data_IF_803527021146
#
_entry.id   IF_803527021146
#
_cell.length_a   1.000
_cell.length_b   1.000
_cell.length_c   1.000
_cell.angle_alpha   90.00
_cell.angle_beta   90.00
_cell.angle_gamma   90.00
#
_symmetry.space_group_name_H-M   'P 1'
#
loop_
_entity.id
_entity.type
_entity.pdbx_description
1 polymer ?
#
# COMPACT_ATOMS: atom_id res chain seq x y z
N UNK A 1 1.31 22.40 -30.21
CA UNK A 1 0.63 23.87 -30.00
C UNK A 1 0.51 24.01 -28.10
N UNK A 2 0.34 25.92 -28.20
CA UNK A 2 0.36 25.88 -26.71
C UNK A 2 -1.09 25.26 -26.15
N UNK A 3 -1.14 25.18 -25.11
CA UNK A 3 -2.78 25.16 -24.38
C UNK A 3 -3.47 26.10 -24.41
N UNK A 4 -4.44 26.39 -24.68
CA UNK A 4 -5.31 27.48 -25.07
C UNK A 4 -5.69 27.79 -23.22
N UNK A 5 -5.47 26.81 -22.47
CA UNK A 5 -5.88 26.87 -20.51
C UNK A 5 -5.69 27.77 -20.20
N UNK A 6 -6.30 28.87 -18.89
CA UNK A 6 -6.17 29.93 -18.38
C UNK A 6 -4.69 29.05 -17.28
N UNK A 7 -3.74 30.24 -17.11
CA UNK A 7 -2.67 29.78 -15.74
C UNK A 7 -2.46 30.61 -14.95
N UNK A 8 -2.17 30.28 -13.98
CA UNK A 8 -2.07 30.48 -12.55
C UNK A 8 -0.88 31.22 -12.28
N UNK A 9 -0.45 31.87 -11.76
CA UNK A 9 0.89 32.50 -11.00
C UNK A 9 0.62 33.25 -10.06
N UNK A 10 1.93 32.34 -8.88
CA UNK A 10 1.93 33.15 -8.04
C UNK A 10 3.76 32.83 -7.43
N UNK A 11 3.62 34.75 -6.79
CA UNK A 11 5.15 34.63 -6.55
C UNK A 11 5.70 33.61 -5.34
N UNK A 12 6.53 32.54 -5.13
CA UNK A 12 6.87 32.43 -4.42
C UNK A 12 8.87 32.26 -3.97
N UNK A 13 8.67 32.09 -3.01
CA UNK A 13 10.73 31.80 -2.54
C UNK A 13 11.38 31.15 -3.27
N UNK A 14 12.51 30.99 -2.89
CA UNK A 14 13.61 29.84 -3.14
C UNK A 14 13.18 28.23 -2.90
N UNK A 15 12.34 28.52 -1.73
CA UNK A 15 12.63 27.73 -0.33
C UNK A 15 10.84 26.62 -0.72
N UNK A 16 10.21 27.78 -1.11
CA UNK A 16 8.35 27.47 -1.21
C UNK A 16 8.49 26.63 -2.46
N UNK A 17 8.94 27.25 -3.55
CA UNK A 17 9.43 26.20 -4.85
C UNK A 17 10.06 25.07 -4.97
N UNK A 18 10.98 24.87 -4.26
CA UNK A 18 11.89 23.52 -3.28
C UNK A 18 10.77 22.56 -2.95
N UNK A 19 10.09 22.99 -1.83
CA UNK A 19 9.05 22.44 -1.01
C UNK A 19 7.89 21.98 -2.18
N UNK A 20 7.62 22.91 -2.95
CA UNK A 20 6.18 22.26 -3.49
C UNK A 20 6.51 21.27 -4.65
N UNK A 21 7.92 21.30 -5.69
CA UNK A 21 8.39 20.41 -6.40
C UNK A 21 8.80 18.83 -5.39
N UNK A 22 9.44 18.90 -4.50
CA UNK A 22 9.26 17.85 -3.89
C UNK A 22 7.94 17.29 -3.63
N UNK A 23 6.87 18.12 -2.99
CA UNK A 23 5.51 17.61 -2.74
C UNK A 23 5.09 16.51 -3.95
N UNK A 24 4.81 17.55 -5.34
CA UNK A 24 4.73 16.92 -6.44
C UNK A 24 5.51 15.81 -6.61
N UNK A 25 6.89 15.47 -6.57
CA UNK A 25 7.19 14.30 -6.55
C UNK A 25 6.64 13.31 -5.67
N UNK A 26 6.67 13.81 -4.56
CA UNK A 26 5.87 12.51 -3.09
C UNK A 26 4.93 12.47 -3.66
N UNK A 27 4.10 13.25 -4.48
CA UNK A 27 2.25 12.75 -4.68
C UNK A 27 2.72 11.96 -6.06
N UNK A 28 3.85 11.71 -6.63
CA UNK A 28 3.80 11.25 -7.93
C UNK A 28 3.06 12.17 -9.01
N UNK A 29 2.88 13.28 -9.04
CA UNK A 29 2.29 14.21 -9.84
C UNK A 29 3.51 15.24 -10.61
N UNK A 30 2.73 16.07 -11.46
CA UNK A 30 3.29 17.19 -12.26
C UNK A 30 3.33 18.70 -10.95
N UNK A 31 3.87 18.97 -10.89
CA UNK A 31 3.90 20.37 -9.87
C UNK A 31 2.39 21.11 -10.40
N UNK A 32 2.16 21.66 -11.71
CA UNK A 32 1.07 22.07 -12.09
C UNK A 32 -0.27 21.35 -11.56
N UNK A 33 -0.23 19.50 -11.71
CA UNK A 33 -1.43 18.78 -11.10
C UNK A 33 -1.45 18.75 -9.45
N UNK A 34 -0.17 18.77 -8.93
CA UNK A 34 -0.32 18.48 -7.37
C UNK A 34 -1.12 20.37 -6.81
N UNK A 35 -0.47 21.15 -7.68
CA UNK A 35 -0.48 22.79 -7.14
C UNK A 35 -2.18 22.82 -7.53
N UNK A 36 -2.76 22.51 -8.64
CA UNK A 36 -4.29 22.10 -9.08
C UNK A 36 -5.40 21.32 -7.72
N UNK A 37 -4.51 19.97 -7.58
CA UNK A 37 -5.70 19.49 -6.73
C UNK A 37 -5.33 20.12 -4.84
N UNK A 38 -4.20 20.24 -4.70
CA UNK A 38 -4.32 21.25 -3.78
C UNK A 38 -5.15 22.43 -3.28
N UNK A 39 -5.28 23.16 -4.71
CA UNK A 39 -6.27 24.17 -4.67
C UNK A 39 -7.68 24.24 -4.67
N UNK A 40 -7.93 23.36 -5.24
CA UNK A 40 -9.63 22.30 -5.43
C UNK A 40 -9.75 22.15 -4.74
N UNK A 41 -8.80 21.71 -3.19
CA UNK A 41 -9.31 20.74 -2.22
C UNK A 41 -9.40 19.36 -2.67
N UNK A 42 -8.59 18.53 -3.69
CA UNK A 42 -8.90 17.39 -4.11
C UNK A 42 -8.01 16.25 -3.57
N UNK A 43 -8.04 15.35 -3.26
CA UNK A 43 -7.15 14.00 -2.56
C UNK A 43 -5.65 14.07 -3.54
N UNK A 44 -4.33 14.70 -3.23
CA UNK A 44 -3.11 14.15 -3.19
C UNK A 44 -2.71 12.75 -2.76
N UNK A 45 -1.77 12.16 -3.78
CA UNK A 45 -1.60 10.84 -3.35
C UNK A 45 -0.50 10.93 -2.85
N UNK A 46 -0.50 10.87 -1.17
CA UNK A 46 1.20 10.74 -0.74
C UNK A 46 1.68 9.16 -0.61
N UNK A 47 2.87 9.81 -0.94
CA UNK A 47 3.78 8.42 -1.12
C UNK A 47 3.49 7.57 0.26
N UNK A 48 3.48 7.94 1.50
CA UNK A 48 2.76 6.92 2.62
C UNK A 48 1.83 6.31 2.26
N UNK A 49 0.77 7.02 1.67
CA UNK A 49 -0.33 5.58 1.29
C UNK A 49 -0.26 4.37 0.18
N UNK A 50 0.84 5.16 -0.74
CA UNK A 50 2.03 4.26 -1.29
C UNK A 50 2.60 3.03 -1.09
N UNK A 51 3.28 3.42 0.45
CA UNK A 51 4.27 2.60 0.93
C UNK A 51 2.98 1.65 1.79
N UNK A 52 1.96 2.09 2.22
CA UNK A 52 1.38 0.92 2.93
C UNK A 52 0.29 0.30 1.99
N UNK A 53 -0.15 0.67 1.12
CA UNK A 53 -0.79 -0.10 -0.14
C UNK A 53 0.06 -1.46 -1.12
N UNK A 54 1.53 -0.93 -0.31
CA UNK A 54 2.27 -2.08 -1.27
C UNK A 54 2.85 -3.17 0.03
N UNK A 55 2.71 -2.98 1.20
CA UNK A 55 2.93 -3.19 1.79
C UNK A 55 1.45 -4.40 1.91
N UNK A 56 0.56 -3.36 2.15
CA UNK A 56 -1.05 -4.46 2.24
C UNK A 56 -1.44 -5.42 0.99
N UNK A 57 -0.62 -5.34 -0.42
CA UNK A 57 -0.36 -6.17 -1.58
C UNK A 57 0.85 -7.71 -1.07
N UNK A 58 1.58 -6.82 -0.31
CA UNK A 58 2.66 -8.52 0.27
C UNK A 58 1.67 -9.60 1.33
N UNK A 59 0.62 -9.00 2.10
CA UNK A 59 0.42 -9.71 3.05
C UNK A 59 -0.80 -10.01 1.81
N UNK A 60 -1.51 -9.38 1.15
CA UNK A 60 -2.54 -10.52 0.23
C UNK A 60 -2.04 -11.47 -0.59
N UNK A 61 -0.99 -11.57 -0.72
CA UNK A 61 -0.33 -12.53 -1.65
C UNK A 61 0.10 -13.48 -0.51
N UNK A 62 0.37 -13.33 0.42
CA UNK A 62 0.89 -14.36 2.05
C UNK A 62 -0.19 -15.38 2.16
N UNK A 63 -1.68 -14.18 2.21
CA UNK A 63 -2.65 -15.00 2.34
C UNK A 63 -3.44 -16.12 0.71
N UNK A 64 -2.82 -15.70 0.02
CA UNK A 64 -3.08 -16.55 -1.19
C UNK A 64 -2.46 -17.65 -1.12
N UNK A 65 -0.95 -17.69 -0.63
CA UNK A 65 -0.28 -18.79 -0.49
C UNK A 65 -0.58 -19.74 0.54
N UNK A 66 -1.39 -19.24 1.75
CA UNK A 66 -2.01 -19.37 2.92
C UNK A 66 -2.98 -20.28 2.55
N UNK A 67 -3.53 -20.18 1.67
CA UNK A 67 -4.92 -20.72 0.94
C UNK A 67 -4.92 -21.83 0.32
N UNK A 68 -3.79 -22.02 -0.46
CA UNK A 68 -2.92 -22.43 -1.52
C UNK A 68 -2.81 -24.12 -0.63
N UNK A 69 -2.01 -24.06 0.59
CA UNK A 69 -1.45 -24.73 1.51
C UNK A 69 -2.46 -25.21 2.08
N UNK A 70 -3.39 -24.86 2.59
CA UNK A 70 -4.86 -25.38 3.23
C UNK A 70 -5.59 -26.51 2.29
N UNK A 71 -5.51 -25.78 1.30
CA UNK A 71 -6.02 -26.59 -0.20
C UNK A 71 -5.49 -28.22 -0.51
N UNK A 72 -4.28 -27.90 -0.54
CA UNK A 72 -3.43 -28.87 -0.70
C UNK A 72 -3.62 -29.73 0.37
N UNK A 73 -3.25 -29.12 1.74
CA UNK A 73 -3.74 -30.34 3.15
C UNK A 73 -5.35 -31.18 2.91
N UNK A 74 -5.94 -30.25 2.62
CA UNK A 74 -7.60 -30.52 2.48
C UNK A 74 -7.76 -31.62 0.90
N UNK A 75 -7.13 -31.64 0.11
CA UNK A 75 -6.72 -32.56 -1.35
C UNK A 75 -6.21 -33.98 -0.98
N UNK A 76 -5.14 -34.04 -0.19
CA UNK A 76 -4.49 -35.31 -0.02
C UNK A 76 -5.96 -35.70 1.15
N UNK A 77 -6.06 -37.45 0.29
CA UNK A 77 -6.99 -38.09 0.85
C UNK A 77 -6.20 -39.42 1.74
N UNK A 78 -5.13 -39.69 1.51
CA UNK A 78 -4.02 -40.51 2.27
C UNK A 78 -2.87 -40.17 2.97
N UNK A 79 -2.94 -38.85 3.62
CA UNK A 79 -1.96 -38.92 4.49
C UNK A 79 -2.71 -38.70 6.07
N UNK A 80 -2.25 -39.42 6.62
CA UNK A 80 -2.73 -39.45 7.85
C UNK A 80 -2.83 -37.84 9.16
N UNK A 81 -3.67 -37.43 9.75
CA UNK A 81 -4.37 -36.25 9.62
C UNK A 81 -3.57 -35.81 10.89
N UNK A 82 -3.43 -36.83 11.63
CA UNK A 82 -1.98 -36.68 12.79
C UNK A 82 -0.87 -36.08 12.52
N UNK A 83 -0.44 -36.42 11.23
CA UNK A 83 0.86 -35.97 10.73
C UNK A 83 0.95 -34.80 9.96
N UNK A 84 -0.58 -33.99 9.49
CA UNK A 84 -0.45 -32.33 8.80
C UNK A 84 -1.23 -31.79 10.05
N UNK A 85 -1.54 -32.37 11.11
CA UNK A 85 -2.20 -31.55 11.85
C UNK A 85 -0.51 -30.30 12.86
N UNK A 86 0.33 -30.56 12.96
CA UNK A 86 1.22 -30.09 13.37
C UNK A 86 1.57 -28.90 12.65
N UNK A 87 1.99 -28.88 11.05
CA UNK A 87 2.24 -27.92 9.91
C UNK A 87 1.03 -27.25 9.58
N UNK A 88 -0.02 -27.69 9.88
CA UNK A 88 -1.19 -26.62 9.49
C UNK A 88 -1.22 -25.89 10.97
N UNK A 89 -1.37 -26.43 12.21
CA UNK A 89 -0.82 -25.12 13.59
C UNK A 89 0.09 -24.45 13.44
N UNK A 90 1.21 -24.95 13.08
CA UNK A 90 2.55 -23.79 12.78
C UNK A 90 2.35 -22.79 11.86
N UNK A 91 1.83 -23.28 10.55
CA UNK A 91 1.35 -22.15 9.33
C UNK A 91 0.22 -20.85 10.08
N UNK A 92 -0.66 -21.89 10.82
CA UNK A 92 -1.85 -20.74 11.42
C UNK A 92 -1.38 -20.10 12.65
N UNK A 93 -0.37 -20.23 13.41
CA UNK A 93 0.48 -19.34 14.33
C UNK A 93 1.30 -18.53 13.42
N UNK A 94 1.57 -18.92 12.26
CA UNK A 94 2.64 -17.60 11.52
C UNK A 94 1.34 -16.82 10.70
N UNK A 95 0.29 -17.05 10.59
CA UNK A 95 -0.73 -16.20 9.99
C UNK A 95 -1.49 -15.28 11.31
N UNK A 96 -1.34 -15.74 12.60
CA UNK A 96 -1.60 -14.88 13.42
C UNK A 96 -0.90 -14.56 14.15
N UNK A 97 0.58 -14.46 13.83
CA UNK A 97 1.58 -13.32 14.14
C UNK A 97 2.03 -12.37 12.99
N UNK A 98 1.45 -12.62 11.90
CA UNK A 98 1.32 -11.52 10.81
C UNK A 98 0.11 -10.26 10.99
N UNK A 99 -0.82 -11.40 11.29
CA UNK A 99 -2.19 -10.44 11.49
C UNK A 99 -2.06 -9.15 12.64
N UNK A 100 -1.28 -10.23 13.90
CA UNK A 100 -0.69 -9.06 14.92
C UNK A 100 0.13 -7.43 14.17
N UNK A 101 0.69 -8.20 13.36
CA UNK A 101 1.86 -6.76 13.01
C UNK A 101 1.02 -5.84 11.99
N UNK A 102 -0.16 -6.69 11.13
CA UNK A 102 -0.89 -5.82 10.20
C UNK A 102 -1.92 -5.01 11.17
N UNK A 103 -2.56 -5.56 12.30
CA UNK A 103 -3.72 -4.40 12.98
C UNK A 103 -2.72 -3.45 13.97
N UNK A 104 -1.49 -4.01 13.95
CA UNK A 104 -0.76 -2.92 14.75
C UNK A 104 -0.14 -1.68 13.67
N UNK A 105 -0.25 -2.21 12.42
CA UNK A 105 0.24 -1.25 11.12
C UNK A 105 -1.11 -0.22 10.78
N UNK A 106 -2.08 -0.93 11.04
CA UNK A 106 -3.81 0.11 10.56
C UNK A 106 -3.65 0.77 11.78
N UNK A 107 -3.46 0.80 12.57
CA UNK A 107 -3.59 1.53 14.13
C UNK A 107 -2.50 2.28 14.47
N UNK A 108 -1.61 2.95 13.17
CA UNK A 108 -0.55 3.63 12.83
C UNK A 108 -0.89 4.87 11.93
N UNK A 109 -2.09 4.46 11.11
CA UNK A 109 -2.47 5.42 10.20
C UNK A 109 -3.69 6.15 10.25
#
# INVERSE_FOLDING_TARGET
>A
MPSKKPALWAYVTIEEHAEIQANAKRAGLSCSTYIKRVCLGLPTPSLEKQQYRLELLKINADLGRLGGLFKLCLSEKETPLDSLHPQVRHVLREIEARQREMKALILRI
#
